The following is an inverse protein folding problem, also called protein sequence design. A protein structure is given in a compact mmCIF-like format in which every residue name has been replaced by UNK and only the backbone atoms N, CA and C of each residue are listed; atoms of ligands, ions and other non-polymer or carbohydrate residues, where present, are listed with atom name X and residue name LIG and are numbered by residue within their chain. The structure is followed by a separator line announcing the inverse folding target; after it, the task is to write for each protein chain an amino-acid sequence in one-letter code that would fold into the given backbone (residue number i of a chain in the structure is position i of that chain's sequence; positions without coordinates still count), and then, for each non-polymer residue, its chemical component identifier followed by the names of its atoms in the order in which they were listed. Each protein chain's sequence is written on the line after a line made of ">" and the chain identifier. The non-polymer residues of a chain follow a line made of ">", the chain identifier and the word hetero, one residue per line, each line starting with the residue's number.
data_IF_096190262147
#
_entry.id   IF_096190262147
#
_cell.length_a   1.000
_cell.length_b   1.000
_cell.length_c   1.000
_cell.angle_alpha   90.00
_cell.angle_beta   90.00
_cell.angle_gamma   90.00
#
_symmetry.space_group_name_H-M   'P 1'
#
loop_
_entity.id
_entity.type
_entity.pdbx_description
1 polymer ?
#
# COMPACT_ATOMS: atom_id res chain seq x y z
N UNK A 1 -19.61 0.62 7.25
CA UNK A 1 -19.07 0.11 5.78
C UNK A 1 -18.10 1.04 5.37
N UNK A 2 -18.01 2.10 5.84
CA UNK A 2 -16.70 2.78 6.32
C UNK A 2 -16.42 2.01 7.82
N UNK A 3 -15.63 0.95 7.62
CA UNK A 3 -14.93 0.22 8.31
C UNK A 3 -13.72 -0.16 8.26
N UNK A 4 -12.80 -0.45 9.52
CA UNK A 4 -11.16 -0.38 9.70
C UNK A 4 -10.93 0.53 10.46
N UNK A 5 -9.47 0.69 10.73
CA UNK A 5 -8.90 1.50 11.91
C UNK A 5 -9.29 2.97 11.16
N UNK A 6 -8.92 3.37 9.94
CA UNK A 6 -9.12 4.52 9.09
C UNK A 6 -9.66 5.13 9.04
N UNK A 7 -10.55 4.52 8.61
CA UNK A 7 -12.37 5.18 9.02
C UNK A 7 -13.28 5.76 9.73
N UNK A 8 -11.97 5.36 11.25
CA UNK A 8 -12.69 6.13 13.05
C UNK A 8 -11.44 7.16 13.03
N UNK A 9 -9.97 7.46 12.43
CA UNK A 9 -9.45 8.64 12.20
C UNK A 9 -9.94 10.00 11.34
N UNK A 10 -10.23 9.50 10.38
CA UNK A 10 -10.52 10.36 9.31
C UNK A 10 -12.03 9.84 8.36
N UNK A 11 -13.34 10.47 8.60
CA UNK A 11 -14.48 9.85 8.69
C UNK A 11 -14.27 10.42 6.92
N UNK A 12 -13.90 11.03 5.91
CA UNK A 12 -13.89 11.32 4.52
C UNK A 12 -13.12 9.99 3.83
N UNK A 13 -12.25 9.28 4.91
CA UNK A 13 -11.20 8.21 3.97
C UNK A 13 -11.95 7.55 2.80
N UNK A 14 -11.52 7.63 1.97
CA UNK A 14 -12.06 6.71 0.70
C UNK A 14 -13.78 6.98 0.39
N UNK A 15 -13.75 7.82 0.99
CA UNK A 15 -15.53 8.38 1.03
C UNK A 15 -16.23 8.67 -0.46
N UNK A 16 -15.09 8.64 -1.31
CA UNK A 16 -15.10 8.73 -2.92
C UNK A 16 -15.06 6.89 -3.82
N UNK A 17 -15.40 6.09 -2.65
CA UNK A 17 -15.23 4.64 -3.40
C UNK A 17 -16.85 3.82 -3.43
N UNK A 18 -17.33 3.53 -4.69
CA UNK A 18 -18.17 2.26 -4.65
C UNK A 18 -18.00 0.91 -4.05
N UNK A 19 -18.97 0.74 -3.36
CA UNK A 19 -19.31 -0.61 -2.72
C UNK A 19 -19.04 -1.81 -3.76
N UNK A 20 -18.15 -2.75 -3.18
CA UNK A 20 -18.07 -4.16 -3.84
C UNK A 20 -19.80 -4.73 -4.28
N UNK A 21 -19.73 -4.72 -5.46
CA UNK A 21 -21.46 -5.45 -5.75
C UNK A 21 -21.02 -7.04 -5.42
N UNK A 22 -22.22 -7.64 -5.77
CA UNK A 22 -22.19 -9.02 -5.43
C UNK A 22 -21.93 -10.05 -6.34
N UNK A 23 -21.36 -9.94 -7.15
CA UNK A 23 -20.67 -10.76 -8.27
C UNK A 23 -19.24 -10.72 -7.56
N UNK A 24 -18.92 -9.53 -7.65
CA UNK A 24 -17.35 -8.96 -7.12
C UNK A 24 -17.00 -10.03 -5.53
N UNK A 25 -18.17 -9.72 -4.29
CA UNK A 25 -17.88 -10.99 -3.31
C UNK A 25 -18.03 -12.42 -3.33
N UNK A 26 -18.81 -12.62 -4.47
CA UNK A 26 -18.97 -14.12 -5.21
C UNK A 26 -17.32 -14.49 -5.69
N UNK A 27 -16.63 -13.57 -6.41
CA UNK A 27 -15.18 -13.42 -7.06
C UNK A 27 -14.33 -13.78 -5.79
N UNK A 28 -14.65 -13.06 -4.72
CA UNK A 28 -13.26 -13.10 -3.87
C UNK A 28 -13.57 -13.98 -2.92
N UNK A 29 -14.75 -15.00 -2.93
CA UNK A 29 -14.81 -15.90 -1.96
C UNK A 29 -14.30 -17.32 -2.57
N UNK A 30 -14.47 -16.90 -4.31
CA UNK A 30 -14.05 -18.27 -5.12
C UNK A 30 -12.39 -17.66 -4.50
N UNK A 31 -11.97 -17.25 -4.68
CA UNK A 31 -10.37 -16.63 -5.21
C UNK A 31 -9.91 -17.19 -3.79
N UNK A 32 -10.67 -17.54 -2.48
CA UNK A 32 -10.09 -17.57 -1.13
C UNK A 32 -9.92 -19.31 -0.79
N UNK A 33 -11.19 -19.80 -1.60
CA UNK A 33 -11.17 -21.52 -1.86
C UNK A 33 -9.76 -21.91 -2.58
N UNK A 34 -10.30 -21.06 -3.35
CA UNK A 34 -8.96 -22.30 -4.45
C UNK A 34 -7.63 -21.69 -3.34
N UNK A 35 -7.45 -20.77 -3.27
CA UNK A 35 -5.99 -19.95 -2.40
C UNK A 35 -5.72 -21.49 -1.32
N UNK A 36 -6.84 -21.58 -0.42
CA UNK A 36 -7.17 -22.69 0.47
C UNK A 36 -6.62 -24.53 0.00
N UNK A 37 -7.51 -24.44 -1.55
CA UNK A 37 -6.57 -25.69 -1.99
C UNK A 37 -5.60 -25.80 -2.85
N UNK A 38 -4.95 -24.98 -3.08
CA UNK A 38 -3.40 -24.79 -3.44
C UNK A 38 -2.55 -24.73 -2.46
N UNK A 39 -2.96 -24.58 -1.43
CA UNK A 39 -1.92 -24.66 -0.16
C UNK A 39 -1.28 -23.04 -0.10
N UNK A 40 -1.80 -21.86 -0.24
CA UNK A 40 -1.77 -20.55 -0.49
C UNK A 40 -2.61 -20.33 1.24
N UNK A 41 -1.74 -19.40 2.25
CA UNK A 41 -2.44 -18.78 2.64
C UNK A 41 -3.41 -17.63 2.36
N UNK A 42 -4.97 -17.10 2.85
CA UNK A 42 -5.45 -16.22 2.74
C UNK A 42 -5.79 -15.58 3.86
N UNK A 43 -5.78 -14.31 3.99
CA UNK A 43 -6.08 -13.68 5.29
C UNK A 43 -7.12 -12.41 4.81
N UNK A 44 -7.90 -11.83 5.55
CA UNK A 44 -9.08 -10.83 5.85
C UNK A 44 -9.21 -10.37 7.18
N UNK A 45 -9.71 -9.19 7.26
CA UNK A 45 -9.92 -8.36 8.44
C UNK A 45 -11.06 -7.43 8.36
N UNK A 46 -11.63 -7.43 9.09
CA UNK A 46 -12.80 -6.37 9.54
C UNK A 46 -12.38 -4.82 10.08
N UNK A 47 -11.25 -5.02 10.45
CA UNK A 47 -10.39 -3.57 11.55
C UNK A 47 -9.21 -3.44 10.74
N UNK A 48 -8.43 -4.25 9.54
CA UNK A 48 -7.03 -3.61 9.06
C UNK A 48 -7.37 -4.07 7.61
N UNK A 49 -7.13 -3.05 6.82
CA UNK A 49 -7.13 -3.58 5.62
C UNK A 49 -5.83 -4.39 5.05
N UNK A 50 -5.84 -4.63 3.70
CA UNK A 50 -4.60 -5.73 3.04
C UNK A 50 -3.73 -4.92 3.31
N UNK A 51 -3.44 -3.86 2.92
CA UNK A 51 -1.81 -3.19 3.13
C UNK A 51 -1.51 -3.34 4.39
N UNK A 52 -1.96 -3.26 5.49
CA UNK A 52 -1.67 -3.47 6.86
C UNK A 52 -1.57 -5.00 7.14
N UNK A 53 -1.81 -5.79 6.82
CA UNK A 53 -1.68 -6.99 6.64
C UNK A 53 -0.56 -7.82 5.90
N UNK A 54 0.05 -7.46 4.41
CA UNK A 54 0.72 -7.27 3.86
C UNK A 54 2.34 -6.81 4.52
N UNK A 55 1.95 -4.97 4.93
CA UNK A 55 3.19 -4.85 6.00
C UNK A 55 3.66 -5.69 6.97
N UNK A 56 2.37 -6.13 7.79
CA UNK A 56 2.89 -7.39 8.81
C UNK A 56 2.84 -8.25 8.14
N UNK A 57 2.83 -9.00 7.50
CA UNK A 57 3.58 -10.56 6.90
C UNK A 57 4.87 -10.07 6.64
N UNK A 58 4.95 -8.86 5.72
CA UNK A 58 6.84 -9.11 5.45
C UNK A 58 7.66 -8.19 6.30
N UNK A 59 6.88 -7.81 7.62
CA UNK A 59 7.95 -7.65 8.15
C UNK A 59 8.38 -8.84 8.92
N UNK A 60 7.28 -9.50 9.41
CA UNK A 60 7.26 -11.03 10.30
C UNK A 60 8.43 -11.92 9.96
N UNK A 61 8.18 -11.90 8.27
CA UNK A 61 8.77 -13.02 7.40
C UNK A 61 10.29 -12.37 7.45
N UNK A 62 10.96 -11.02 7.48
CA UNK A 62 12.12 -10.61 7.74
C UNK A 62 12.76 -10.62 8.96
N UNK A 63 11.61 -10.61 9.89
CA UNK A 63 12.31 -10.97 11.21
C UNK A 63 12.87 -12.71 11.55
N UNK A 64 12.01 -13.20 10.36
CA UNK A 64 12.47 -14.88 10.69
C UNK A 64 13.34 -15.42 10.14
N UNK A 65 13.42 -14.56 8.94
CA UNK A 65 14.52 -15.22 7.79
C UNK A 65 15.12 -14.25 7.22
N UNK A 66 16.40 -14.44 6.44
CA UNK A 66 17.19 -13.24 5.64
C UNK A 66 16.67 -13.57 3.76
N UNK A 67 15.20 -12.72 3.80
CA UNK A 67 14.37 -12.47 2.51
C UNK A 67 14.02 -11.65 1.44
N UNK A 68 14.00 -11.83 0.41
CA UNK A 68 13.44 -10.22 -0.15
C UNK A 68 11.75 -10.56 -0.42
N UNK A 69 11.68 -9.31 -0.65
CA UNK A 69 10.02 -9.62 -0.06
C UNK A 69 9.56 -8.88 -1.44
N UNK A 70 8.53 -9.77 -2.60
CA UNK A 70 7.89 -9.43 -3.70
C UNK A 70 6.19 -9.02 -3.09
N UNK A 71 5.55 -8.36 -3.67
CA UNK A 71 4.66 -7.82 -3.43
C UNK A 71 3.77 -7.48 -4.87
N UNK A 72 3.14 -8.22 -5.15
CA UNK A 72 2.22 -8.25 -6.72
C UNK A 72 1.04 -7.22 -5.92
N UNK A 73 1.12 -5.98 -6.61
CA UNK A 73 0.18 -4.55 -6.33
C UNK A 73 0.39 -3.88 -7.29
N UNK A 74 -0.78 -2.83 -7.32
CA UNK A 74 -0.76 -1.71 -8.04
C UNK A 74 -0.62 -0.55 -7.23
N UNK A 75 -0.87 -0.60 -5.80
CA UNK A 75 -1.00 -0.02 -4.87
C UNK A 75 0.46 0.91 -5.01
N UNK A 76 0.25 1.96 -4.94
CA UNK A 76 2.28 2.86 -5.24
C UNK A 76 2.37 2.85 -3.42
N UNK A 77 1.26 2.78 -2.66
CA UNK A 77 1.43 3.22 -1.21
C UNK A 77 2.65 2.23 -0.92
N UNK A 78 2.50 0.91 -1.26
CA UNK A 78 2.81 -0.12 -0.44
C UNK A 78 4.44 -0.22 -1.03
N UNK A 79 5.53 0.60 -1.88
CA UNK A 79 6.22 0.99 -1.95
C UNK A 79 6.87 1.82 -0.44
N UNK A 80 6.50 1.61 0.31
CA UNK A 80 6.95 2.10 1.13
C UNK A 80 7.57 0.83 2.25
N UNK A 81 7.29 -0.46 1.90
CA UNK A 81 7.49 -1.63 2.39
C UNK A 81 8.72 -2.42 1.56
N UNK A 82 9.36 -1.25 1.16
CA UNK A 82 10.65 -1.50 0.40
C UNK A 82 11.74 -1.68 1.27
N UNK A 83 12.48 -2.78 1.91
CA UNK A 83 13.59 -2.43 2.96
C UNK A 83 15.34 -2.80 2.38
N UNK A 84 14.74 -4.09 1.01
CA UNK A 84 15.79 -4.09 0.79
C UNK A 84 16.14 -3.50 -0.87
N UNK A 85 17.53 -3.54 -1.39
CA UNK A 85 17.50 -3.28 -3.25
C UNK A 85 17.31 -4.39 -3.63
N UNK A 86 16.82 -5.59 -3.26
CA UNK A 86 16.09 -6.63 -4.41
C UNK A 86 14.38 -6.49 -3.71
N UNK A 87 14.17 -6.18 -2.58
CA UNK A 87 12.89 -6.17 -2.44
C UNK A 87 11.75 -5.27 -4.14
N UNK A 88 11.15 -5.51 -4.55
CA UNK A 88 10.02 -5.44 -5.41
C UNK A 88 8.48 -5.32 -5.21
N UNK A 89 8.17 -3.74 -5.24
CA UNK A 89 6.45 -4.15 -5.92
C UNK A 89 6.32 -3.92 -7.55
N UNK A 90 5.42 -5.21 -8.04
CA UNK A 90 5.26 -5.52 -9.27
C UNK A 90 3.92 -5.45 -9.76
N UNK A 91 3.46 -4.20 -10.26
CA UNK A 91 2.38 -4.45 -11.14
C UNK A 91 2.42 -5.33 -12.13
N UNK A 92 1.71 -6.18 -12.00
CA UNK A 92 1.83 -7.64 -12.94
C UNK A 92 1.18 -6.94 -14.06
N UNK A 93 0.18 -6.38 -14.26
CA UNK A 93 -0.94 -6.24 -15.18
C UNK A 93 -0.19 -5.11 -16.12
N UNK A 94 0.32 -4.11 -16.19
CA UNK A 94 1.61 -3.72 -16.59
C UNK A 94 3.10 -3.46 -16.69
N UNK A 95 3.15 -5.01 -16.43
CA UNK A 95 4.61 -5.58 -16.32
C UNK A 95 5.67 -4.88 -15.65
N UNK A 96 5.03 -3.97 -14.45
CA UNK A 96 5.77 -2.87 -14.04
C UNK A 96 6.73 -3.46 -12.70
N UNK A 97 7.98 -3.76 -12.55
CA UNK A 97 8.50 -4.01 -11.27
C UNK A 97 9.37 -1.84 -10.86
N UNK A 98 9.00 -2.51 -9.34
CA UNK A 98 9.99 -0.72 -8.96
C UNK A 98 10.47 -1.62 -7.58
N UNK A 99 11.73 -1.55 -7.51
CA UNK A 99 12.56 -1.23 -6.87
C UNK A 99 13.18 0.14 -6.18
N UNK A 100 13.60 -0.31 -4.75
CA UNK A 100 13.94 1.07 -4.12
C UNK A 100 14.26 2.38 -5.11
N UNK A 101 15.68 1.63 -5.79
CA UNK A 101 16.12 2.75 -6.83
C UNK A 101 14.97 3.42 -7.58
N UNK A 102 14.19 2.53 -8.01
CA UNK A 102 13.10 3.15 -9.08
C UNK A 102 11.67 4.12 -8.26
N UNK A 103 11.67 3.75 -6.86
CA UNK A 103 11.47 5.00 -6.43
C UNK A 103 11.89 6.25 -5.66
N UNK A 104 13.09 5.99 -5.54
CA UNK A 104 13.86 7.25 -5.58
C UNK A 104 14.12 8.77 -7.37
N UNK A 105 13.98 7.34 -8.07
CA UNK A 105 14.09 7.92 -9.53
C UNK A 105 12.55 8.55 -9.94
N UNK A 106 11.76 8.30 -9.38
CA UNK A 106 9.82 8.31 -9.95
C UNK A 106 9.39 9.46 -9.08
N UNK A 107 9.69 9.36 -7.49
CA UNK A 107 8.96 10.40 -6.14
C UNK A 107 10.40 11.37 -6.32
N UNK A 108 11.39 10.72 -6.13
CA UNK A 108 12.79 11.35 -5.42
C UNK A 108 13.11 12.07 -3.90
N UNK A 109 12.28 10.81 -3.37
CA UNK A 109 12.31 10.42 -2.28
C UNK A 109 12.71 9.06 -1.94
N UNK A 110 13.18 8.50 -0.44
CA UNK A 110 13.24 7.41 -0.40
C UNK A 110 12.04 6.53 -0.26
N UNK A 111 11.80 5.19 -0.17
CA UNK A 111 10.39 4.06 0.17
C UNK A 111 10.12 5.02 1.40
N UNK A 112 11.15 4.61 2.38
CA UNK A 112 10.28 4.40 4.44
C UNK A 112 10.17 6.29 4.16
N UNK A 113 10.38 7.35 3.72
CA UNK A 113 9.78 8.88 3.68
C UNK A 113 8.31 8.90 2.46
N UNK A 114 7.90 7.57 1.98
CA UNK A 114 6.61 7.34 1.62
C UNK A 114 5.19 8.22 1.80
N UNK A 115 4.88 7.41 3.72
CA UNK A 115 4.27 7.90 4.16
C UNK A 115 4.11 9.60 4.52
N UNK A 116 5.26 10.13 5.17
CA UNK A 116 5.30 11.58 5.25
C UNK A 116 5.05 12.26 3.90
N UNK A 117 5.83 12.17 2.76
CA UNK A 117 5.42 12.32 1.78
C UNK A 117 3.90 12.47 1.26
N UNK A 118 3.22 11.83 1.38
CA UNK A 118 1.82 11.22 1.67
C UNK A 118 1.10 12.32 2.52
N UNK A 119 1.48 12.17 3.59
CA UNK A 119 0.71 13.39 5.08
C UNK A 119 1.41 14.83 4.35
N UNK A 120 2.44 14.86 4.06
CA UNK A 120 2.32 16.26 3.29
C UNK A 120 1.53 16.41 2.42
N UNK A 121 1.34 15.63 1.20
CA UNK A 121 1.00 16.36 -0.04
C UNK A 121 -0.27 16.45 -0.19
N UNK A 122 -0.80 15.45 0.47
CA UNK A 122 -2.22 14.94 0.77
C UNK A 122 -2.23 13.80 -0.26
N UNK A 123 -3.36 12.70 -0.18
CA UNK A 123 -4.13 11.84 -1.22
C UNK A 123 -5.17 11.76 -2.16
N UNK A 124 -5.70 12.44 -2.90
CA UNK A 124 -6.74 12.60 -3.58
C UNK A 124 -7.53 11.24 -3.96
N UNK A 125 -6.77 10.32 -4.15
CA UNK A 125 -6.97 8.79 -4.25
C UNK A 125 -8.06 8.68 -3.31
N UNK A 126 -7.46 8.41 -1.97
CA UNK A 126 -7.86 8.28 -0.97
C UNK A 126 -8.67 9.23 -0.14
N UNK A 127 -8.97 10.42 -0.71
CA UNK A 127 -9.78 11.72 0.26
C UNK A 127 -8.99 11.93 1.50
N UNK A 128 -7.41 12.05 1.03
CA UNK A 128 -6.59 12.66 2.35
C UNK A 128 -6.73 13.79 2.08
N UNK A 129 -6.43 14.79 2.94
CA UNK A 129 -5.74 16.40 2.52
C UNK A 129 -4.65 17.06 2.45
N UNK A 130 -4.14 16.05 3.05
CA UNK A 130 -2.78 16.76 2.99
C UNK A 130 -2.25 18.11 3.88
N UNK A 131 -1.36 19.23 4.10
CA UNK A 131 -1.37 19.85 4.26
C UNK A 131 -1.29 21.05 3.56
N UNK A 132 -2.49 22.40 3.98
CA UNK A 132 -2.99 23.12 2.61
C UNK A 132 -1.57 24.23 2.41
N UNK A 133 -1.44 24.07 1.12
CA UNK A 133 0.23 24.87 0.64
C UNK A 133 1.26 23.85 0.53
N UNK A 134 0.77 22.98 0.46
CA UNK A 134 2.37 21.80 0.09
C UNK A 134 1.84 20.78 -0.41
N UNK A 135 2.23 20.97 -1.67
CA UNK A 135 1.94 19.92 -3.02
C UNK A 135 3.11 19.14 -2.89
N UNK A 136 3.10 18.10 -3.94
CA UNK A 136 4.47 17.15 -4.49
C UNK A 136 5.66 17.69 -4.09
N UNK A 137 5.84 19.03 -4.62
CA UNK A 137 6.96 19.45 -5.26
C UNK A 137 7.22 19.93 -3.51
N UNK A 138 6.85 20.37 -3.13
CA UNK A 138 7.02 21.40 -1.37
C UNK A 138 7.57 20.09 -0.49
N UNK A 139 6.74 18.89 -0.82
CA UNK A 139 6.79 17.52 0.25
C UNK A 139 8.14 17.39 -0.07
N UNK A 140 8.73 17.19 -1.27
CA UNK A 140 9.85 16.38 -1.95
C UNK A 140 10.53 17.59 -1.38
N UNK A 141 10.85 18.74 -1.54
CA UNK A 141 11.62 19.36 -0.60
C UNK A 141 12.04 19.67 0.58
N UNK A 142 10.91 19.47 1.40
CA UNK A 142 11.23 19.45 2.46
C UNK A 142 11.48 17.89 3.19
N UNK A 143 11.27 16.65 2.71
CA UNK A 143 11.57 15.67 2.98
C UNK A 143 13.52 15.54 2.54
N UNK A 144 13.94 15.96 1.72
CA UNK A 144 15.17 15.74 0.91
C UNK A 144 15.91 16.72 2.05
N UNK A 145 15.72 18.00 3.15
CA UNK A 145 16.22 18.48 3.68
C UNK A 145 16.26 18.00 5.30
N UNK A 146 14.97 17.44 5.61
CA UNK A 146 15.16 17.22 6.70
C UNK A 146 14.70 16.16 6.91
#
# INVERSE_FOLDING_TARGET
>A
MFCGFRHKLCGNYKSNRELPDENLAIQLTGCSEFCSIIGLASFVSKVYEGDDIIGTIANRVRAESDCDVYIISRDKDLVQLLQKEADCLWDYGNNRKRFRANVVDEFGIFPEQFPDYLGLSGDSVDCISGIPGVGPVKAKELLNRF
#
